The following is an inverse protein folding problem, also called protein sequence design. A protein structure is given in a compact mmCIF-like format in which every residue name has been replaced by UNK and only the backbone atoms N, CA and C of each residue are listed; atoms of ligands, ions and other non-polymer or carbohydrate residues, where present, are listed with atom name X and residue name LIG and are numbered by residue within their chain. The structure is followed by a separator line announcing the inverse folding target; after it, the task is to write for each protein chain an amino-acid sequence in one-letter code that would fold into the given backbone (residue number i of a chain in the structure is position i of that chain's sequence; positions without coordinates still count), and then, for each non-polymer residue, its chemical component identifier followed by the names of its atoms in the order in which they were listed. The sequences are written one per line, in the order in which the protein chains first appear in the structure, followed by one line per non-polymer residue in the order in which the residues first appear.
data_IF_705477653812
#
_entry.id   IF_705477653812
#
_cell.length_a   1.000
_cell.length_b   1.000
_cell.length_c   1.000
_cell.angle_alpha   90.00
_cell.angle_beta   90.00
_cell.angle_gamma   90.00
#
_symmetry.space_group_name_H-M   'P 1'
#
loop_
_entity.id
_entity.type
_entity.pdbx_description
1 polymer ?
#
# COMPACT_ATOMS: atom_id res chain seq x y z
N UNK A 1 25.65 21.26 -28.31
CA UNK A 1 24.12 22.04 -28.43
C UNK A 1 23.34 20.85 -27.50
N UNK A 2 22.70 21.59 -26.56
CA UNK A 2 21.92 20.68 -25.63
C UNK A 2 20.74 20.18 -26.75
N UNK A 3 20.59 18.94 -26.79
CA UNK A 3 19.02 18.71 -27.30
C UNK A 3 18.21 18.63 -26.71
N UNK A 4 16.91 20.05 -27.02
CA UNK A 4 16.03 19.88 -26.13
C UNK A 4 15.11 19.07 -25.99
N UNK A 5 14.82 18.07 -26.84
CA UNK A 5 14.21 17.08 -26.51
C UNK A 5 14.04 16.22 -25.30
N UNK A 6 14.78 16.80 -24.41
CA UNK A 6 14.28 15.88 -22.76
C UNK A 6 13.48 16.95 -22.02
N UNK A 7 13.27 17.99 -22.31
CA UNK A 7 12.28 18.80 -21.50
C UNK A 7 10.94 18.37 -21.22
N UNK A 8 10.24 17.56 -21.74
CA UNK A 8 8.72 17.26 -21.44
C UNK A 8 8.45 15.58 -22.23
N UNK A 9 9.66 14.63 -21.60
CA UNK A 9 9.87 13.03 -22.23
C UNK A 9 8.19 12.23 -21.49
N UNK A 10 6.94 12.14 -22.23
CA UNK A 10 5.71 11.56 -21.59
C UNK A 10 5.97 10.48 -20.91
N UNK A 11 7.20 9.92 -20.91
CA UNK A 11 7.10 8.73 -19.79
C UNK A 11 7.70 9.05 -18.27
N UNK A 12 8.89 10.25 -18.60
CA UNK A 12 9.18 11.30 -17.32
C UNK A 12 7.85 11.92 -16.73
N UNK A 13 7.43 12.73 -17.55
CA UNK A 13 6.08 12.91 -17.17
C UNK A 13 5.27 12.46 -16.16
N UNK A 14 4.83 11.08 -16.74
CA UNK A 14 3.53 10.29 -16.37
C UNK A 14 4.61 9.03 -15.93
N UNK A 15 5.99 9.25 -15.17
CA UNK A 15 6.44 8.39 -13.97
C UNK A 15 5.56 8.22 -13.06
N UNK A 16 4.95 8.81 -12.22
CA UNK A 16 4.30 8.78 -10.94
C UNK A 16 3.06 8.49 -11.37
N UNK A 17 2.55 8.31 -12.41
CA UNK A 17 1.34 8.38 -12.33
C UNK A 17 1.64 6.33 -12.61
N UNK A 18 2.13 6.64 -13.52
CA UNK A 18 2.48 4.60 -14.12
C UNK A 18 3.09 3.33 -13.05
N UNK A 19 3.73 4.38 -11.98
CA UNK A 19 4.45 3.93 -10.60
C UNK A 19 2.85 3.31 -9.56
N UNK A 20 2.67 4.79 -9.40
CA UNK A 20 1.00 4.37 -8.61
C UNK A 20 0.15 3.24 -9.11
N UNK A 21 -0.33 3.64 -10.12
CA UNK A 21 -0.65 1.95 -10.99
C UNK A 21 -0.10 0.86 -10.77
N UNK A 22 1.08 0.59 -11.55
CA UNK A 22 1.66 -0.69 -10.97
C UNK A 22 2.01 -1.23 -9.23
N UNK A 23 1.85 0.19 -8.46
CA UNK A 23 1.86 -0.36 -7.33
C UNK A 23 0.39 -0.51 -6.51
N UNK A 24 -0.33 -0.19 -7.01
CA UNK A 24 -2.01 -0.27 -6.29
C UNK A 24 -2.13 -1.81 -6.93
N UNK A 25 -2.14 -1.99 -8.00
CA UNK A 25 -1.98 -3.65 -8.69
C UNK A 25 -0.97 -4.51 -7.89
N UNK A 26 0.24 -4.25 -8.24
CA UNK A 26 1.12 -5.31 -7.03
C UNK A 26 0.92 -5.42 -5.62
N UNK A 27 1.07 -4.21 -4.93
CA UNK A 27 1.52 -4.00 -3.32
C UNK A 27 2.73 -4.37 -3.41
N UNK A 28 3.47 -4.12 -4.26
CA UNK A 28 5.17 -4.44 -3.97
C UNK A 28 5.43 -3.11 -4.52
N UNK A 29 6.50 -2.63 -3.93
CA UNK A 29 7.61 -1.17 -4.77
C UNK A 29 8.32 -1.79 -5.46
N UNK A 30 9.20 -2.66 -5.59
CA UNK A 30 10.19 -3.43 -5.92
C UNK A 30 9.21 -4.26 -7.72
N UNK A 31 7.96 -4.85 -7.22
CA UNK A 31 7.58 -5.08 -8.65
C UNK A 31 6.89 -4.28 -9.09
N UNK A 32 7.16 -2.95 -8.61
CA UNK A 32 6.44 -1.58 -9.51
C UNK A 32 7.30 -1.05 -9.90
N UNK A 33 8.69 -1.21 -9.56
CA UNK A 33 9.74 -0.36 -10.33
C UNK A 33 10.01 -1.41 -11.40
N UNK A 34 10.17 -2.85 -11.59
CA UNK A 34 10.61 -3.09 -12.15
C UNK A 34 9.13 -3.11 -13.30
N UNK A 35 8.19 -3.13 -13.38
CA UNK A 35 6.96 -2.83 -14.52
C UNK A 35 7.08 -1.31 -15.15
N UNK A 36 7.66 -0.64 -14.17
CA UNK A 36 8.31 0.61 -14.98
C UNK A 36 9.42 0.47 -15.87
N UNK A 37 10.34 -0.22 -15.42
CA UNK A 37 11.54 -0.59 -16.04
C UNK A 37 10.77 -1.08 -17.50
N UNK A 38 10.80 -2.52 -17.54
CA UNK A 38 9.37 -2.86 -18.99
C UNK A 38 8.70 -2.38 -19.63
N UNK A 39 8.52 -1.22 -18.98
CA UNK A 39 7.46 -0.02 -19.74
C UNK A 39 8.20 0.75 -19.92
N UNK A 40 9.55 1.64 -19.90
CA UNK A 40 10.83 2.50 -20.60
C UNK A 40 11.33 1.58 -21.42
N UNK A 41 11.38 0.24 -21.70
CA UNK A 41 11.94 -0.73 -22.73
C UNK A 41 11.15 -0.39 -23.92
N UNK A 42 9.62 -0.64 -23.40
CA UNK A 42 8.58 -0.55 -24.55
C UNK A 42 8.41 1.11 -25.05
N UNK A 43 8.58 1.81 -24.14
CA UNK A 43 8.48 3.02 -24.63
C UNK A 43 9.77 3.98 -25.56
N UNK A 44 11.03 3.28 -25.52
CA UNK A 44 12.19 3.41 -26.21
C UNK A 44 11.86 2.98 -27.07
N UNK A 45 11.51 1.67 -27.56
CA UNK A 45 11.60 1.20 -28.70
C UNK A 45 10.50 1.49 -30.08
N UNK A 46 9.09 2.09 -29.64
CA UNK A 46 8.01 2.16 -29.77
C UNK A 46 8.44 3.40 -31.01
N UNK A 47 7.69 3.80 -32.32
CA UNK A 47 7.33 4.46 -32.88
C UNK A 47 6.39 5.89 -32.27
N UNK A 48 7.12 6.34 -31.57
CA UNK A 48 6.93 7.73 -31.06
C UNK A 48 5.72 8.74 -32.03
N UNK A 49 6.17 8.80 -33.13
CA UNK A 49 5.53 9.40 -34.13
C UNK A 49 3.99 9.27 -34.24
N UNK A 50 3.65 7.64 -34.14
CA UNK A 50 2.87 6.82 -34.21
C UNK A 50 1.96 7.02 -32.94
N UNK A 51 2.00 7.56 -32.14
CA UNK A 51 1.23 7.53 -30.87
C UNK A 51 1.09 9.05 -30.37
N UNK A 52 -0.47 8.98 -30.70
CA UNK A 52 -1.12 10.04 -30.70
C UNK A 52 -1.54 10.49 -28.98
N UNK A 53 -1.84 9.51 -28.14
CA UNK A 53 -2.03 9.92 -26.89
C UNK A 53 -1.03 8.88 -25.79
N UNK A 54 0.37 9.75 -25.72
CA UNK A 54 1.02 8.90 -24.41
C UNK A 54 1.08 8.49 -23.21
N UNK A 55 0.07 9.47 -22.67
CA UNK A 55 -0.53 9.17 -21.37
C UNK A 55 -1.17 8.01 -21.81
N UNK A 56 -2.32 7.77 -22.43
CA UNK A 56 -2.68 6.61 -22.73
C UNK A 56 -2.15 5.36 -22.89
N UNK A 57 -1.42 5.80 -23.91
CA UNK A 57 -0.48 4.54 -24.60
C UNK A 57 0.45 3.56 -23.13
N UNK A 58 1.20 4.60 -22.64
CA UNK A 58 1.90 4.10 -21.39
C UNK A 58 1.10 3.65 -19.78
N UNK A 59 -0.23 3.92 -19.87
CA UNK A 59 -1.23 3.83 -18.92
C UNK A 59 -1.28 1.85 -18.90
N UNK A 60 -1.94 2.11 -20.42
CA UNK A 60 -2.29 0.89 -20.97
C UNK A 60 -1.28 -0.04 -20.96
N UNK A 61 0.15 -0.15 -21.29
CA UNK A 61 1.45 -0.71 -21.36
C UNK A 61 1.53 -1.11 -19.51
N UNK A 62 2.09 0.17 -18.87
CA UNK A 62 1.59 -0.39 -17.07
C UNK A 62 0.89 -1.35 -16.50
N UNK A 63 -0.50 -1.30 -17.15
CA UNK A 63 -1.59 -1.65 -16.57
C UNK A 63 -1.50 -3.23 -17.50
N UNK A 64 -1.61 -3.62 -18.38
CA UNK A 64 -0.96 -4.84 -19.05
C UNK A 64 0.34 -6.00 -18.74
N UNK A 65 1.32 -4.96 -18.35
CA UNK A 65 2.79 -5.74 -17.76
C UNK A 65 2.21 -5.92 -16.00
N UNK A 66 1.07 -5.40 -15.66
CA UNK A 66 0.92 -5.50 -13.79
C UNK A 66 -0.05 -6.34 -13.93
N UNK A 67 -0.79 -6.40 -15.30
CA UNK A 67 -1.76 -7.96 -15.06
C UNK A 67 -0.87 -9.47 -15.27
N UNK A 68 -0.15 -9.22 -15.95
CA UNK A 68 0.65 -10.59 -16.23
C UNK A 68 1.31 -10.83 -14.85
N UNK A 69 2.24 -10.09 -14.52
CA UNK A 69 2.84 -10.09 -13.10
C UNK A 69 1.82 -10.90 -11.76
N UNK A 70 0.70 -9.62 -11.65
CA UNK A 70 -0.31 -10.46 -10.90
C UNK A 70 -1.05 -12.08 -10.80
N UNK A 71 -0.56 -12.29 -11.77
CA UNK A 71 -1.17 -13.69 -11.97
C UNK A 71 0.20 -14.62 -11.36
N UNK A 72 1.07 -14.27 -11.95
CA UNK A 72 2.42 -15.28 -10.71
C UNK A 72 2.48 -14.41 -9.90
N UNK A 73 2.54 -13.18 -9.26
CA UNK A 73 2.04 -12.92 -7.52
C UNK A 73 1.39 -13.42 -7.06
N UNK A 74 0.13 -14.26 -7.65
CA UNK A 74 -0.97 -14.39 -6.77
C UNK A 74 -0.25 -16.10 -6.33
N UNK A 75 0.36 -16.47 -7.24
CA UNK A 75 0.41 -17.80 -7.01
C UNK A 75 2.19 -17.99 -6.25
N UNK A 76 2.68 -16.98 -6.23
CA UNK A 76 3.82 -16.82 -5.36
C UNK A 76 3.31 -16.87 -3.71
N UNK A 77 1.89 -15.98 -3.43
CA UNK A 77 1.73 -15.48 -2.47
C UNK A 77 0.57 -16.64 -1.84
N UNK A 78 0.14 -17.60 -2.74
CA UNK A 78 0.13 -19.24 -2.16
C UNK A 78 0.46 -19.77 -1.54
N UNK A 79 2.09 -19.58 -1.68
CA UNK A 79 2.92 -20.13 -0.56
C UNK A 79 3.64 -19.70 0.40
N UNK A 80 3.30 -18.12 0.59
CA UNK A 80 3.72 -17.49 1.19
C UNK A 80 3.37 -18.07 2.92
N UNK A 81 4.27 -17.80 4.23
CA UNK A 81 4.65 -17.57 5.31
C UNK A 81 3.97 -17.08 6.01
N UNK A 82 2.61 -17.10 6.48
CA UNK A 82 1.69 -15.87 7.39
C UNK A 82 1.00 -15.21 6.92
N UNK A 83 0.46 -13.99 7.23
CA UNK A 83 -0.18 -13.32 6.59
C UNK A 83 0.65 -12.33 5.55
N UNK A 84 0.12 -11.96 4.37
CA UNK A 84 0.41 -11.29 3.13
C UNK A 84 0.04 -9.77 3.61
N UNK A 85 0.81 -9.13 3.87
CA UNK A 85 0.40 -7.36 3.80
C UNK A 85 1.38 -6.78 2.43
N UNK A 86 0.63 -5.65 1.70
CA UNK A 86 1.26 -5.14 0.93
C UNK A 86 2.43 -4.27 1.22
N UNK A 87 3.43 -4.38 0.42
CA UNK A 87 4.62 -3.28 0.66
C UNK A 87 4.53 -2.10 1.31
N UNK A 88 5.01 -1.51 2.35
CA UNK A 88 4.31 -0.10 2.73
C UNK A 88 5.14 0.99 2.10
N UNK A 89 4.81 1.95 1.89
CA UNK A 89 4.90 3.42 1.13
C UNK A 89 5.34 4.48 2.10
N UNK A 90 6.31 4.84 2.54
CA UNK A 90 6.56 6.38 3.23
C UNK A 90 5.79 7.47 2.35
N UNK A 91 5.30 8.08 2.36
CA UNK A 91 4.52 9.73 1.96
C UNK A 91 4.97 10.94 2.38
N UNK A 92 5.33 11.86 1.82
CA UNK A 92 5.44 12.81 2.45
C UNK A 92 4.23 13.78 2.62
N UNK A 93 4.56 14.62 4.15
CA UNK A 93 2.97 15.31 4.06
C UNK A 93 3.14 16.83 2.94
N UNK A 94 4.43 17.27 2.89
CA UNK A 94 4.32 18.48 2.39
C UNK A 94 3.86 18.07 0.67
N UNK A 95 3.64 17.07 0.38
CA UNK A 95 2.94 16.48 -0.86
C UNK A 95 1.86 16.05 -0.87
N UNK A 96 1.00 15.64 0.45
CA UNK A 96 -0.03 15.31 0.36
C UNK A 96 -1.09 16.73 0.47
N UNK A 97 -0.42 17.55 0.83
CA UNK A 97 -0.94 18.93 0.40
C UNK A 97 -1.16 19.61 -0.69
N UNK A 98 -0.46 19.46 -1.54
CA UNK A 98 0.01 19.92 -3.34
C UNK A 98 -0.39 18.92 -3.99
N UNK A 99 -1.54 19.09 -4.26
CA UNK A 99 -2.14 18.12 -5.83
C UNK A 99 -2.73 16.77 -5.62
N UNK A 100 -3.57 16.33 -5.12
CA UNK A 100 -4.39 14.96 -5.46
C UNK A 100 -4.00 14.19 -4.34
N UNK A 101 -4.79 14.33 -3.18
CA UNK A 101 -5.49 12.94 -2.07
C UNK A 101 -5.61 12.26 -3.33
N UNK A 102 -6.12 11.93 -4.33
CA UNK A 102 -6.29 10.75 -5.12
C UNK A 102 -5.13 10.20 -5.43
N UNK A 103 -3.78 10.22 -5.59
CA UNK A 103 -2.72 9.37 -5.05
C UNK A 103 -2.17 8.34 -4.13
N UNK A 104 -2.65 9.06 -3.05
CA UNK A 104 -2.50 7.88 -1.37
C UNK A 104 -3.75 6.90 -1.35
N UNK A 105 -3.08 5.78 -1.68
CA UNK A 105 -4.33 4.45 -0.98
C UNK A 105 -3.54 4.08 0.10
N UNK A 106 -4.31 3.71 0.88
CA UNK A 106 -3.75 3.33 2.42
C UNK A 106 -3.86 2.15 2.25
N UNK A 107 -3.09 1.32 3.20
CA UNK A 107 -2.70 -0.22 3.58
C UNK A 107 -3.55 -1.02 3.38
N UNK A 108 -5.08 -0.43 4.10
CA UNK A 108 -6.46 -0.75 4.18
C UNK A 108 -7.03 -1.43 3.51
N UNK A 109 -7.20 0.12 2.01
CA UNK A 109 -7.25 -0.09 1.10
C UNK A 109 -6.50 -1.43 0.00
N UNK A 110 -5.23 -1.31 0.12
CA UNK A 110 -4.44 -2.27 -0.67
C UNK A 110 -5.06 -3.16 -0.31
N UNK A 111 -5.36 -4.00 0.83
CA UNK A 111 -5.42 -5.21 1.64
C UNK A 111 -7.16 -5.55 1.02
N UNK A 112 -7.72 -4.87 0.73
CA UNK A 112 -8.81 -4.98 0.52
C UNK A 112 -8.87 -5.35 -0.96
N UNK A 113 -8.12 -4.55 -2.25
CA UNK A 113 -7.49 -4.79 -3.31
C UNK A 113 -7.10 -6.12 -3.51
N UNK A 114 -6.60 -6.48 -2.25
CA UNK A 114 -5.69 -8.06 -2.41
C UNK A 114 -6.98 -9.22 -2.77
N UNK A 115 -8.17 -9.11 -1.93
CA UNK A 115 -9.15 -9.64 -2.66
C UNK A 115 -9.71 -9.94 -4.15
N UNK A 116 -9.44 -8.99 -4.56
CA UNK A 116 -9.93 -8.89 -6.14
C UNK A 116 -9.04 -9.64 -7.01
N UNK A 117 -10.10 -10.50 -8.08
CA UNK A 117 -8.85 -10.95 -9.48
C UNK A 117 -8.17 -9.92 -10.02
N UNK A 118 -6.92 -10.31 -10.80
CA UNK A 118 -6.10 -9.25 -11.28
C UNK A 118 -7.23 -8.29 -12.35
N UNK A 119 -7.95 -8.55 -13.09
CA UNK A 119 -9.26 -8.20 -13.90
C UNK A 119 -9.58 -7.16 -12.84
N UNK A 120 -10.39 -7.55 -12.21
CA UNK A 120 -11.59 -6.73 -11.21
C UNK A 120 -10.83 -5.76 -10.75
N UNK A 121 -9.35 -6.17 -10.09
CA UNK A 121 -8.47 -5.13 -9.81
C UNK A 121 -8.34 -3.90 -10.87
N UNK A 122 -7.75 -4.49 -11.48
CA UNK A 122 -7.65 -3.42 -12.87
C UNK A 122 -8.36 -2.50 -13.15
N UNK A 123 -9.36 -3.27 -13.48
CA UNK A 123 -10.75 -1.75 -14.03
C UNK A 123 -11.35 -1.31 -12.63
N UNK A 124 -11.24 -1.41 -11.67
CA UNK A 124 -11.66 -0.65 -10.25
C UNK A 124 -10.51 0.13 -9.93
N UNK A 125 -8.96 -0.16 -10.82
CA UNK A 125 -8.37 0.95 -10.13
C UNK A 125 -8.91 1.89 -11.41
N UNK A 126 -8.59 1.80 -13.06
CA UNK A 126 -8.58 2.54 -13.77
C UNK A 126 -10.62 3.53 -14.16
N UNK A 127 -10.94 2.97 -13.37
CA UNK A 127 -12.54 3.58 -12.93
C UNK A 127 -12.48 4.42 -12.15
N UNK A 128 -12.26 3.70 -11.01
CA UNK A 128 -12.82 4.34 -9.31
C UNK A 128 -11.70 5.59 -8.79
N UNK A 129 -10.04 4.87 -9.15
CA UNK A 129 -9.17 6.03 -8.95
C UNK A 129 -8.42 7.19 -10.13
N UNK A 130 -8.42 6.42 -11.09
CA UNK A 130 -7.46 7.10 -12.43
C UNK A 130 -9.28 7.68 -12.97
N UNK A 131 -10.46 7.49 -12.84
CA UNK A 131 -11.48 8.18 -13.96
C UNK A 131 -11.70 7.82 -15.18
N UNK A 132 -10.94 6.53 -15.87
CA UNK A 132 -11.03 5.97 -16.83
C UNK A 132 -12.67 5.76 -17.45
N UNK A 133 -13.18 6.09 -18.58
CA UNK A 133 -14.31 5.76 -18.78
C UNK A 133 -14.11 3.69 -19.37
N UNK A 134 -15.40 3.53 -19.13
CA UNK A 134 -15.41 2.45 -19.26
C UNK A 134 -14.73 1.98 -20.95
N UNK A 135 -15.60 2.57 -21.84
CA UNK A 135 -14.71 2.59 -23.13
C UNK A 135 -13.71 1.99 -23.19
N UNK A 136 -12.65 3.35 -22.63
CA UNK A 136 -11.53 3.73 -22.57
C UNK A 136 -10.88 2.38 -21.87
N UNK A 137 -11.66 1.98 -20.81
CA UNK A 137 -11.06 0.56 -20.13
C UNK A 137 -11.33 -0.65 -20.92
N UNK A 138 -12.03 -0.89 -21.55
CA UNK A 138 -12.66 -1.74 -22.57
C UNK A 138 -11.42 -2.13 -23.71
N UNK A 139 -11.24 -0.96 -24.29
CA UNK A 139 -9.93 -0.84 -25.35
C UNK A 139 -8.75 -1.30 -24.28
N UNK A 140 -8.34 -0.62 -22.94
CA UNK A 140 -6.90 -0.91 -22.74
C UNK A 140 -6.84 -2.61 -22.35
N UNK A 141 -8.16 -3.14 -21.62
CA UNK A 141 -7.86 -4.45 -21.74
C UNK A 141 -8.25 -5.70 -22.88
N UNK A 142 -9.08 -4.74 -23.89
CA UNK A 142 -9.34 -6.06 -25.40
C UNK A 142 -10.44 -6.48 -24.88
N UNK A 143 -11.24 -5.81 -23.98
CA UNK A 143 -12.80 -6.73 -23.83
C UNK A 143 -14.17 -5.40 -23.99
N UNK A 144 -14.97 -6.31 -24.33
CA UNK A 144 -16.50 -6.10 -24.77
C UNK A 144 -16.64 -4.61 -23.79
N UNK A 145 -16.97 -3.82 -23.91
CA UNK A 145 -17.13 -2.51 -22.63
C UNK A 145 -18.71 -2.77 -21.79
N UNK A 146 -19.44 -3.75 -22.45
CA UNK A 146 -20.67 -4.32 -21.45
C UNK A 146 -20.22 -5.02 -20.42
N UNK A 147 -18.96 -6.02 -21.34
CA UNK A 147 -18.14 -6.56 -19.98
C UNK A 147 -17.22 -5.74 -18.74
N UNK A 148 -16.82 -5.11 -19.34
CA UNK A 148 -15.94 -3.80 -18.56
C UNK A 148 -17.07 -3.56 -17.28
N UNK A 149 -18.07 -3.08 -17.57
CA UNK A 149 -18.99 -2.30 -16.78
C UNK A 149 -19.81 -3.24 -15.80
N UNK A 150 -19.74 -4.50 -16.29
CA UNK A 150 -20.13 -5.76 -15.42
C UNK A 150 -19.23 -5.97 -13.98
N UNK A 151 -17.58 -6.20 -14.80
CA UNK A 151 -16.85 -6.41 -13.76
C UNK A 151 -16.68 -5.04 -13.14
N UNK A 152 -17.02 -3.92 -13.35
CA UNK A 152 -16.42 -2.59 -12.42
C UNK A 152 -17.30 -2.65 -11.27
N UNK A 153 -18.77 -2.83 -11.82
CA UNK A 153 -19.84 -3.23 -10.83
C UNK A 153 -19.33 -4.10 -9.64
N UNK A 154 -19.27 -5.51 -9.96
CA UNK A 154 -18.95 -6.56 -9.44
C UNK A 154 -17.30 -6.01 -7.87
N UNK A 155 -16.42 -5.86 -8.77
CA UNK A 155 -15.18 -5.31 -8.27
C UNK A 155 -15.51 -4.09 -6.82
N UNK A 156 -16.82 -3.39 -7.59
CA UNK A 156 -16.97 -1.94 -6.20
C UNK A 156 -17.90 -2.48 -5.72
N UNK A 157 -18.98 -3.30 -5.96
CA UNK A 157 -19.27 -4.30 -4.71
C UNK A 157 -18.73 -5.35 -3.91
N UNK A 158 -17.86 -5.30 -4.17
CA UNK A 158 -16.40 -6.91 -3.53
C UNK A 158 -15.75 -5.35 -2.61
N UNK A 159 -15.26 -4.51 -3.14
CA UNK A 159 -14.55 -3.56 -2.12
C UNK A 159 -15.84 -2.98 -1.60
N UNK A 160 -16.86 -2.47 -1.54
CA UNK A 160 -17.76 -1.45 -0.48
C UNK A 160 -18.21 -2.85 0.70
N UNK A 161 -18.24 -3.66 0.27
CA UNK A 161 -18.57 -5.32 1.40
C UNK A 161 -16.94 -5.34 2.30
N UNK A 162 -16.43 -4.78 1.84
CA UNK A 162 -14.90 -5.02 2.91
C UNK A 162 -14.66 -3.72 2.97
N UNK A 163 -14.87 -2.80 2.54
CA UNK A 163 -14.27 -0.72 2.86
C UNK A 163 -14.76 -0.88 4.40
N UNK A 164 -13.79 -0.56 5.27
CA UNK A 164 -14.23 -0.06 6.63
C UNK A 164 -14.77 1.42 6.40
N UNK A 165 -15.62 1.27 7.06
CA UNK A 165 -15.83 2.67 7.84
C UNK A 165 -14.68 3.18 9.07
N UNK A 166 -14.18 4.15 8.33
CA UNK A 166 -12.94 4.35 9.39
C UNK A 166 -13.34 5.83 9.34
N UNK A 167 -12.49 6.23 10.55
CA UNK A 167 -12.85 7.91 10.66
C UNK A 167 -11.38 8.65 9.86
N UNK A 168 -11.83 9.94 9.42
CA UNK A 168 -10.91 10.63 8.65
C UNK A 168 -10.51 11.54 9.70
N UNK A 169 -10.77 11.79 10.74
CA UNK A 169 -10.45 12.96 11.97
C UNK A 169 -8.82 12.45 12.45
N UNK A 170 -7.89 13.45 11.52
CA UNK A 170 -6.40 13.59 11.76
C UNK A 170 -5.83 13.66 12.80
N UNK A 171 -6.87 14.63 14.00
CA UNK A 171 -6.47 14.63 15.07
C UNK A 171 -6.70 13.59 15.99
N UNK A 172 -7.48 13.03 15.70
CA UNK A 172 -8.14 11.76 16.46
C UNK A 172 -6.84 10.79 16.39
N UNK A 173 -6.62 10.52 14.71
CA UNK A 173 -5.95 9.71 14.73
C UNK A 173 -4.46 9.89 15.10
N UNK A 174 -3.64 11.30 15.32
CA UNK A 174 -2.77 11.75 16.11
C UNK A 174 -2.64 11.38 17.55
N UNK A 175 -3.31 11.96 17.87
CA UNK A 175 -3.76 11.36 19.42
C UNK A 175 -3.99 9.73 19.68
N UNK A 176 -4.24 9.01 19.10
CA UNK A 176 -4.30 7.75 19.40
C UNK A 176 -2.95 7.38 18.86
N UNK A 177 -2.09 7.15 17.95
CA UNK A 177 -0.88 7.25 17.74
C UNK A 177 0.05 7.54 18.62
N UNK A 178 -0.05 8.72 19.14
CA UNK A 178 0.71 8.90 20.56
C UNK A 178 0.52 8.04 21.39
N UNK A 179 -0.41 7.83 22.11
CA UNK A 179 -0.91 7.23 23.21
C UNK A 179 -0.85 5.97 23.37
N UNK A 180 -0.65 5.12 21.80
CA UNK A 180 -0.58 3.87 21.54
C UNK A 180 1.17 3.36 21.38
N UNK A 181 1.86 4.69 21.24
CA UNK A 181 3.32 4.46 21.40
C UNK A 181 3.87 5.11 23.03
N UNK A 182 3.03 5.33 23.44
CA UNK A 182 3.40 5.76 25.45
C UNK A 182 3.59 4.49 25.82
N UNK A 183 2.07 3.78 25.48
CA UNK A 183 1.76 2.71 25.71
C UNK A 183 2.26 1.35 25.74
N UNK A 184 2.99 1.72 24.47
CA UNK A 184 3.91 0.25 24.07
C UNK A 184 5.48 0.68 24.54
N UNK A 185 5.88 1.88 25.03
CA UNK A 185 6.65 1.87 25.18
C UNK A 185 7.05 2.26 26.37
N UNK A 186 5.98 1.98 27.50
CA UNK A 186 5.56 1.49 29.04
C UNK A 186 5.59 0.56 29.35
N UNK A 187 5.32 -0.22 28.48
CA UNK A 187 4.89 -1.54 28.45
C UNK A 187 3.53 -1.80 29.29
N UNK A 188 2.93 -1.02 29.18
CA UNK A 188 1.07 -0.68 30.10
C UNK A 188 0.25 -1.35 29.35
N UNK A 189 -0.13 -2.67 29.27
CA UNK A 189 -0.77 -3.75 28.78
C UNK A 189 -2.41 -3.22 28.89
N UNK A 190 -2.91 -2.28 30.15
CA UNK A 190 -4.42 -1.91 30.54
C UNK A 190 -3.98 -0.55 29.02
N UNK A 191 -3.54 0.27 29.14
CA UNK A 191 -3.33 1.68 28.27
C UNK A 191 -3.76 0.69 26.99
N UNK A 192 -2.43 -0.18 26.53
CA UNK A 192 -2.75 -0.55 24.89
C UNK A 192 -4.30 -1.20 25.08
N UNK A 193 -4.90 -1.99 25.86
CA UNK A 193 -6.08 -2.57 25.46
C UNK A 193 -7.13 -1.70 25.61
N UNK A 194 -7.35 -0.62 26.14
CA UNK A 194 -7.98 0.72 26.20
C UNK A 194 -7.87 1.14 24.69
N UNK A 195 -7.12 1.09 24.09
CA UNK A 195 -6.95 2.04 22.76
C UNK A 195 -7.92 0.50 21.41
N UNK A 196 -7.06 -0.38 21.74
CA UNK A 196 -8.00 -1.34 20.91
C UNK A 196 -9.75 -1.43 21.23
N UNK A 197 -10.28 -1.48 19.62
CA UNK A 197 -11.60 -2.39 19.54
C UNK A 197 -12.04 -3.62 20.47
N UNK A 198 -13.49 -4.21 20.62
CA UNK A 198 -13.27 -5.05 21.14
C UNK A 198 -12.93 -6.58 20.12
N UNK A 199 -13.41 -6.44 18.64
CA UNK A 199 -13.55 -6.99 17.98
C UNK A 199 -12.03 -7.05 17.19
N UNK A 200 -11.24 -6.39 17.86
CA UNK A 200 -9.75 -5.90 16.96
C UNK A 200 -8.86 -7.07 16.32
N UNK A 201 -8.49 -7.10 15.02
CA UNK A 201 -7.52 -7.74 14.48
C UNK A 201 -6.20 -7.22 14.45
N UNK A 202 -5.17 -8.30 14.37
CA UNK A 202 -3.82 -7.82 14.62
C UNK A 202 -3.34 -8.88 13.07
N UNK A 203 -2.24 -8.27 12.24
CA UNK A 203 -1.55 -9.42 11.02
C UNK A 203 -0.39 -8.91 11.21
N UNK A 204 0.36 -9.85 11.05
CA UNK A 204 1.90 -9.71 11.43
C UNK A 204 2.41 -10.03 10.33
N UNK A 205 2.84 -9.49 8.69
CA UNK A 205 3.49 -10.25 7.96
C UNK A 205 5.18 -10.18 8.25
N UNK A 206 5.84 -11.00 8.69
CA UNK A 206 7.20 -11.40 8.64
C UNK A 206 8.17 -12.28 7.14
N UNK A 207 7.18 -12.89 6.27
CA UNK A 207 7.68 -13.52 5.09
C UNK A 207 8.25 -15.28 5.52
N UNK A 208 7.97 -15.53 6.69
CA UNK A 208 9.05 -16.70 7.11
C UNK A 208 10.08 -16.32 7.50
N UNK A 209 10.90 -14.35 7.35
CA UNK A 209 12.24 -14.52 7.79
C UNK A 209 12.66 -14.37 8.54
N UNK A 210 11.24 -13.43 9.36
CA UNK A 210 11.67 -13.13 10.90
C UNK A 210 10.73 -13.78 11.90
N UNK A 211 10.57 -13.70 13.22
CA UNK A 211 9.70 -14.30 13.84
C UNK A 211 8.30 -13.37 13.94
N UNK A 212 7.36 -13.67 13.28
CA UNK A 212 5.74 -12.97 13.52
C UNK A 212 4.46 -13.91 13.84
N UNK A 213 3.70 -13.12 13.99
CA UNK A 213 2.16 -14.20 14.27
C UNK A 213 1.39 -14.64 12.64
N UNK A 214 2.11 -16.50 12.70
CA UNK A 214 1.42 -16.83 11.86
C UNK A 214 -0.27 -16.72 11.28
N UNK A 215 -0.85 -16.33 11.73
CA UNK A 215 -2.09 -16.38 12.02
C UNK A 215 -2.48 -14.98 12.34
N UNK A 216 -3.57 -14.62 11.73
CA UNK A 216 -4.67 -12.98 12.73
C UNK A 216 -4.81 -13.26 14.56
N UNK A 217 -4.10 -12.36 14.60
CA UNK A 217 -4.27 -12.32 16.26
C UNK A 217 -6.09 -11.78 16.55
N UNK A 218 -6.94 -12.25 17.50
CA UNK A 218 -8.43 -11.54 17.73
C UNK A 218 -8.48 -11.63 19.05
N UNK A 219 -9.23 -9.98 19.57
CA UNK A 219 -9.55 -9.96 20.67
C UNK A 219 -8.25 -9.11 21.03
N UNK A 220 -8.99 -7.66 22.16
CA UNK A 220 -8.45 -7.14 22.92
C UNK A 220 -7.33 -7.75 23.54
N UNK A 221 -7.37 -8.79 24.80
CA UNK A 221 -6.50 -9.07 25.48
C UNK A 221 -5.31 -9.68 24.51
N UNK A 222 -5.63 -10.62 24.10
CA UNK A 222 -4.49 -11.69 22.94
C UNK A 222 -3.53 -10.47 22.02
N UNK A 223 -4.56 -9.49 21.55
CA UNK A 223 -3.54 -8.40 20.74
C UNK A 223 -2.50 -8.13 21.39
N UNK A 224 -3.20 -7.44 22.71
CA UNK A 224 -2.32 -6.38 23.89
C UNK A 224 -1.55 -6.97 24.65
N UNK A 225 -1.56 -8.07 24.95
CA UNK A 225 -0.70 -9.27 25.53
C UNK A 225 0.56 -9.31 24.57
N UNK A 226 0.27 -9.49 23.32
CA UNK A 226 1.42 -10.33 22.08
C UNK A 226 1.96 -9.29 22.05
N UNK A 227 1.58 -7.75 21.73
CA UNK A 227 2.34 -6.35 21.63
C UNK A 227 2.97 -6.31 22.62
N UNK A 228 3.06 -6.45 23.97
CA UNK A 228 3.65 -5.93 24.74
C UNK A 228 4.54 -7.01 25.07
N UNK A 229 4.26 -8.70 25.38
CA UNK A 229 5.21 -9.33 25.56
C UNK A 229 6.40 -9.54 24.28
N UNK A 230 5.73 -8.77 22.74
CA UNK A 230 6.78 -9.19 21.90
C UNK A 230 7.95 -7.78 22.38
N UNK A 231 7.36 -7.09 22.35
CA UNK A 231 8.33 -5.53 22.83
C UNK A 231 9.56 -5.48 24.08
N UNK A 232 9.45 -6.21 25.10
CA UNK A 232 9.79 -6.63 26.30
C UNK A 232 11.02 -7.69 26.36
N UNK A 233 11.07 -7.78 25.13
CA UNK A 233 12.34 -8.93 24.56
C UNK A 233 13.17 -7.82 24.79
N UNK A 234 14.39 -8.53 25.24
CA UNK A 234 16.12 -7.80 25.26
C UNK A 234 16.02 -7.36 24.34
N UNK A 235 16.18 -7.75 23.21
CA UNK A 235 16.94 -7.72 21.82
C UNK A 235 16.31 -6.20 21.36
N UNK A 236 15.08 -6.04 21.65
CA UNK A 236 14.20 -4.76 21.03
C UNK A 236 14.30 -3.95 22.46
N UNK A 237 15.44 -3.76 23.17
CA UNK A 237 15.75 -2.73 24.23
C UNK A 237 16.01 -0.97 23.62
N UNK A 238 16.55 -1.64 22.47
CA UNK A 238 17.30 -0.11 21.58
C UNK A 238 16.03 0.29 20.82
N UNK A 239 15.00 -0.19 20.61
CA UNK A 239 13.85 -0.08 19.27
C UNK A 239 13.23 1.36 19.88
N UNK A 240 12.90 1.66 18.71
CA UNK A 240 12.80 3.20 18.99
C UNK A 240 11.21 3.34 17.87
N UNK A 241 9.90 3.77 18.66
CA UNK A 241 8.95 4.00 17.07
C UNK A 241 8.92 5.83 17.00
N UNK A 242 8.60 5.79 15.73
CA UNK A 242 8.14 6.82 15.50
C UNK A 242 6.75 7.29 14.60
N UNK A 243 6.50 8.35 14.91
CA UNK A 243 5.26 8.42 14.16
C UNK A 243 5.24 8.90 12.35
N UNK A 244 4.98 8.14 11.28
CA UNK A 244 5.44 8.22 9.78
C UNK A 244 4.09 8.25 9.25
N UNK A 245 4.03 8.97 8.09
CA UNK A 245 2.73 8.69 6.92
C UNK A 245 3.23 7.26 6.35
N UNK A 246 2.28 6.29 6.11
CA UNK A 246 2.37 5.52 5.73
C UNK A 246 1.00 4.99 4.36
N UNK A 247 1.22 4.76 3.47
CA UNK A 247 -0.01 5.11 2.55
C UNK A 247 -0.93 6.09 2.48
N UNK A 248 -0.29 7.18 2.82
CA UNK A 248 -0.93 8.08 2.94
C UNK A 248 -1.65 8.29 4.30
N UNK A 249 -1.46 7.85 5.15
CA UNK A 249 -2.68 7.49 6.81
C UNK A 249 -1.05 7.50 7.68
N UNK A 250 -0.94 8.49 8.52
CA UNK A 250 -0.73 8.33 10.02
C UNK A 250 -0.44 7.15 10.83
N UNK A 251 0.31 6.31 10.62
CA UNK A 251 1.17 5.29 11.40
C UNK A 251 2.26 4.97 12.42
N UNK A 252 3.24 4.40 12.52
CA UNK A 252 3.98 3.67 13.10
C UNK A 252 5.51 3.13 12.33
N UNK A 253 6.85 3.93 12.48
CA UNK A 253 7.70 3.18 11.84
C UNK A 253 8.55 2.79 12.99
N UNK A 254 8.63 1.58 13.42
CA UNK A 254 9.72 1.17 14.53
C UNK A 254 11.17 0.83 13.79
N UNK A 255 12.22 1.26 14.38
CA UNK A 255 13.75 1.44 13.94
C UNK A 255 14.47 0.92 14.99
N UNK A 256 15.78 -0.04 15.24
CA UNK A 256 15.94 -0.59 15.91
C UNK A 256 17.76 -0.44 14.95
N UNK A 257 18.33 0.36 15.93
CA UNK A 257 19.97 0.99 15.57
C UNK A 257 19.82 1.47 14.24
N UNK A 258 19.37 2.35 14.17
CA UNK A 258 19.13 3.04 12.98
C UNK A 258 18.32 2.34 11.64
N UNK A 259 18.09 1.37 11.77
CA UNK A 259 17.55 0.59 10.51
C UNK A 259 15.86 0.35 11.30
N UNK A 260 15.11 0.54 9.55
CA UNK A 260 13.58 0.26 9.97
C UNK A 260 13.28 -1.09 10.05
N UNK A 261 12.69 -1.47 11.11
CA UNK A 261 12.80 -3.25 11.40
C UNK A 261 11.07 -3.41 11.48
N UNK A 262 10.26 -2.23 11.36
CA UNK A 262 8.68 -2.69 11.54
C UNK A 262 8.26 -1.78 10.78
N UNK A 263 7.38 -1.51 10.19
CA UNK A 263 5.77 -0.58 10.07
C UNK A 263 4.29 -0.91 10.31
N UNK A 264 3.66 -0.09 11.19
CA UNK A 264 2.41 0.00 11.45
C UNK A 264 1.56 0.70 11.22
N UNK A 265 0.68 0.09 10.56
CA UNK A 265 -0.71 0.72 10.08
C UNK A 265 -1.61 0.09 10.42
N UNK A 266 -2.83 1.21 10.71
CA UNK A 266 -3.67 0.62 11.76
C UNK A 266 -4.89 1.73 11.00
N UNK A 267 -6.79 1.29 11.45
CA UNK A 267 -7.40 1.71 11.07
C UNK A 267 -8.39 1.89 12.49
N UNK A 268 -8.94 3.05 12.84
CA UNK A 268 -9.89 3.74 13.65
C UNK A 268 -11.42 3.72 13.11
N UNK A 269 -12.17 3.34 14.64
CA UNK A 269 -13.45 4.06 14.58
C UNK A 269 -13.87 4.01 16.04
N UNK A 270 -14.59 5.04 15.86
CA UNK A 270 -15.19 5.15 16.94
C UNK A 270 -13.74 5.62 18.19
N UNK A 271 -12.54 6.07 17.89
CA UNK A 271 -11.70 6.43 18.86
C UNK A 271 -10.86 5.38 18.99
N UNK A 272 -10.94 4.30 18.43
CA UNK A 272 -10.59 2.61 18.91
C UNK A 272 -9.88 2.09 17.33
N UNK A 273 -9.08 1.53 17.95
CA UNK A 273 -8.20 0.36 16.53
C UNK A 273 -8.67 -0.60 16.72
N UNK A 274 -9.01 -1.07 15.33
CA UNK A 274 -10.22 -1.79 14.98
C UNK A 274 -9.05 -3.03 14.24
N UNK A 275 -7.99 -2.44 13.21
CA UNK A 275 -7.37 -3.48 12.90
C UNK A 275 -5.66 -2.99 12.79
N UNK A 276 -4.85 -3.97 13.22
CA UNK A 276 -3.41 -3.62 13.27
C UNK A 276 -2.65 -4.26 12.34
N UNK A 277 -1.89 -3.82 11.29
CA UNK A 277 -1.23 -4.28 10.09
C UNK A 277 0.57 -4.23 10.67
N UNK A 278 1.11 -5.06 10.85
CA UNK A 278 2.36 -4.84 11.44
C UNK A 278 3.77 -5.84 10.01
N UNK A 279 4.04 -4.93 9.04
CA UNK A 279 5.06 -5.26 8.39
C UNK A 279 6.17 -5.15 9.19
N UNK A 280 6.68 -6.28 9.02
CA UNK A 280 8.01 -6.70 9.96
C UNK A 280 8.97 -7.80 8.97
N UNK A 281 8.29 -8.13 8.04
CA UNK A 281 9.22 -8.60 6.55
C UNK A 281 10.51 -7.89 6.41
N UNK A 282 12.20 -8.13 6.65
CA UNK A 282 12.74 -7.28 6.22
C UNK A 282 13.47 -6.68 4.54
N UNK A 283 12.62 -8.26 3.77
CA UNK A 283 13.08 -7.65 2.02
C UNK A 283 11.43 -6.42 2.13
N UNK A 284 10.24 -6.86 2.83
CA UNK A 284 9.91 -5.19 2.78
C UNK A 284 9.70 -4.00 3.56
N UNK A 285 10.73 -3.83 4.01
CA UNK A 285 11.24 -2.75 4.63
C UNK A 285 12.84 -2.67 4.07
N UNK A 286 13.31 -2.65 3.39
CA UNK A 286 14.68 -2.21 2.83
C UNK A 286 14.52 -1.03 1.98
N UNK A 287 13.24 -0.43 1.40
CA UNK A 287 13.06 1.28 0.73
C UNK A 287 12.57 2.00 1.75
N UNK A 288 12.63 1.71 3.13
CA UNK A 288 11.59 2.30 4.17
C UNK A 288 13.46 3.22 5.25
N UNK A 289 13.92 4.05 4.58
CA UNK A 289 15.28 5.29 5.31
C UNK A 289 13.89 6.12 5.97
N UNK A 290 14.39 6.76 7.26
CA UNK A 290 14.31 7.82 7.84
C UNK A 290 14.15 9.14 6.69
N UNK A 291 15.18 8.71 6.29
CA UNK A 291 16.30 10.05 5.16
C UNK A 291 14.82 9.93 4.08
N UNK A 292 13.86 8.90 3.54
CA UNK A 292 13.71 8.76 2.25
C UNK A 292 12.15 8.07 2.60
N UNK A 293 11.62 9.75 2.93
CA UNK A 293 10.14 9.52 2.57
C UNK A 293 10.19 10.07 1.16
N UNK A 294 9.49 9.17 0.22
CA UNK A 294 9.14 9.56 -1.03
C UNK A 294 8.20 10.40 -0.82
N UNK A 295 8.66 11.46 -1.72
CA UNK A 295 8.17 12.62 -2.78
C UNK A 295 7.79 11.22 -3.39
N UNK A 296 6.40 10.79 -3.76
CA UNK A 296 6.64 10.37 -5.62
C UNK A 296 6.93 10.95 -6.28
N UNK A 297 8.14 9.83 -7.04
CA UNK A 297 9.19 10.49 -7.97
C UNK A 297 8.50 11.55 -9.03
#
# INVERSE_FOLDING_TARGET
MVDTRDEQDPYIEHRRLMFATAYRMLGSVTDAEDVLQDTWLSWSTADRDAIRHPKAYLVRTVTNLSLNRLTSARATRETYVGPWLPEPLLTSPDIAAETELADSVSTAMLVVLETLSPVERAVFLLREVFGYSHAEIAETLERPEPTVRQIAHRAREHVQARRPRFDTDQTQRRQVTTRFMEACAGGDLNAVMELLAPEVTAWSDGGGKVTAARRPLHGTDHVARWIVGFLAKPELAALTMEPAIINGELGILATLDGHTVGALSFDLADGRIQNLRFQVNPEKLSGLTPDNSLALP
#
